data_IF_148611761155
#
_entry.id   IF_148611761155
#
_cell.length_a   1.000
_cell.length_b   1.000
_cell.length_c   1.000
_cell.angle_alpha   90.00
_cell.angle_beta   90.00
_cell.angle_gamma   90.00
#
_symmetry.space_group_name_H-M   'P 1'
#
loop_
_entity.id
_entity.type
_entity.pdbx_description
1 polymer ?
#
# COMPACT_ATOMS: atom_id res chain seq x y z
N UNK A 1 58.47 20.44 -3.66
CA UNK A 1 57.82 20.44 -5.32
C UNK A 1 56.27 19.86 -4.67
N UNK A 2 56.44 18.18 -4.66
CA UNK A 2 55.26 17.72 -4.42
C UNK A 2 54.66 17.71 -3.01
N UNK A 3 54.95 18.16 -1.75
CA UNK A 3 54.31 18.13 -0.51
C UNK A 3 53.67 19.17 -0.52
N UNK A 4 53.86 20.58 -1.12
CA UNK A 4 52.84 21.70 -1.13
C UNK A 4 51.61 21.25 -1.93
N UNK A 5 51.86 20.38 -3.00
CA UNK A 5 50.74 20.11 -4.01
C UNK A 5 49.82 19.29 -3.39
N UNK A 6 50.38 18.41 -2.57
CA UNK A 6 49.47 17.68 -0.97
C UNK A 6 48.33 18.50 -0.67
N UNK A 7 49.25 19.53 0.33
CA UNK A 7 48.88 20.65 1.19
C UNK A 7 47.83 21.05 0.49
N UNK A 8 48.06 21.65 -0.62
CA UNK A 8 46.65 22.40 -1.15
C UNK A 8 45.56 21.80 -1.92
N UNK A 9 45.90 20.50 -1.82
CA UNK A 9 44.92 19.41 -2.36
C UNK A 9 44.33 19.53 -0.78
N UNK A 10 44.59 18.86 0.20
CA UNK A 10 44.06 19.09 1.43
C UNK A 10 43.27 20.39 2.21
N UNK A 11 43.41 21.13 1.44
CA UNK A 11 43.10 22.69 1.96
C UNK A 11 42.06 22.58 1.09
N UNK A 12 42.01 22.55 -0.05
CA UNK A 12 40.82 22.81 -1.35
C UNK A 12 39.78 21.45 -1.11
N UNK A 13 39.99 20.03 -0.64
CA UNK A 13 38.77 19.25 0.05
C UNK A 13 38.34 19.89 1.43
N UNK A 14 39.09 20.31 2.18
CA UNK A 14 38.17 20.87 3.53
C UNK A 14 37.46 21.88 3.15
N UNK A 15 38.00 22.82 2.14
CA UNK A 15 36.95 24.08 1.96
C UNK A 15 35.48 23.95 1.39
N UNK A 16 36.06 22.54 0.49
CA UNK A 16 34.73 21.69 -0.64
C UNK A 16 33.56 21.36 0.90
N UNK A 17 34.05 20.50 1.62
CA UNK A 17 33.50 19.91 2.79
C UNK A 17 32.54 21.52 3.83
N UNK A 18 33.32 22.24 3.80
CA UNK A 18 33.03 23.40 4.28
C UNK A 18 31.62 23.99 4.29
N UNK A 19 31.77 24.20 2.87
CA UNK A 19 30.35 25.22 1.68
C UNK A 19 29.54 23.77 1.53
N UNK A 20 29.39 22.27 1.79
CA UNK A 20 27.92 21.76 2.01
C UNK A 20 27.53 22.06 3.18
N UNK A 21 27.80 22.62 4.54
CA UNK A 21 27.42 22.63 5.29
C UNK A 21 26.23 24.41 5.49
N UNK A 22 26.74 25.02 4.61
CA UNK A 22 26.21 26.31 5.00
C UNK A 22 24.82 26.67 4.19
N UNK A 23 24.13 25.67 3.40
CA UNK A 23 22.83 25.74 2.31
C UNK A 23 21.92 25.43 3.82
N UNK A 24 21.75 25.62 4.93
CA UNK A 24 20.77 25.82 5.80
C UNK A 24 20.14 26.90 6.08
N UNK A 25 19.25 27.79 5.35
CA UNK A 25 18.73 28.35 5.84
C UNK A 25 17.99 29.88 5.06
N UNK A 26 16.90 29.83 4.13
CA UNK A 26 16.12 30.68 4.07
C UNK A 26 15.44 30.82 2.38
N UNK A 27 13.90 30.56 2.37
CA UNK A 27 13.69 31.71 1.16
C UNK A 27 11.98 31.21 0.52
N UNK A 28 11.12 31.38 0.52
CA UNK A 28 9.47 31.46 -0.27
C UNK A 28 9.59 32.55 -1.36
N UNK A 29 9.00 31.07 -2.20
CA UNK A 29 8.11 31.80 -3.02
C UNK A 29 7.73 30.55 -4.60
N UNK A 30 6.28 30.21 -4.52
CA UNK A 30 6.30 29.78 -5.14
C UNK A 30 6.01 28.99 -7.47
N UNK A 31 6.46 28.16 -7.53
CA UNK A 31 5.81 27.80 -8.65
C UNK A 31 5.60 26.25 -8.89
N UNK A 32 4.41 25.70 -9.41
CA UNK A 32 3.86 24.73 -9.90
C UNK A 32 5.12 23.78 -10.63
N UNK A 33 5.67 22.54 -9.63
CA UNK A 33 6.21 21.21 -10.09
C UNK A 33 5.68 19.95 -9.85
N UNK A 34 5.03 19.38 -11.40
CA UNK A 34 4.15 18.37 -11.03
C UNK A 34 4.80 17.09 -10.81
N UNK A 35 4.24 16.02 -9.67
CA UNK A 35 5.32 14.95 -10.03
C UNK A 35 5.92 14.06 -8.92
N UNK A 36 4.85 14.50 -7.62
CA UNK A 36 5.07 13.72 -6.52
C UNK A 36 3.84 13.21 -6.30
N UNK A 37 3.83 11.60 -5.61
CA UNK A 37 2.98 11.04 -5.43
C UNK A 37 2.13 10.03 -6.25
N UNK A 38 2.53 9.43 -7.66
CA UNK A 38 2.20 8.58 -8.20
C UNK A 38 2.58 7.02 -8.01
N UNK A 39 3.91 6.98 -7.31
CA UNK A 39 4.61 5.75 -6.32
C UNK A 39 3.18 4.51 -6.04
N UNK A 40 2.66 5.72 -4.80
CA UNK A 40 1.78 4.84 -4.37
C UNK A 40 0.81 4.24 -5.06
N UNK A 41 -0.08 4.91 -5.93
CA UNK A 41 -0.79 4.00 -7.13
C UNK A 41 0.02 3.32 -7.86
N UNK A 42 0.99 3.40 -8.11
CA UNK A 42 1.78 2.38 -8.68
C UNK A 42 1.73 0.98 -8.47
N UNK A 43 1.97 1.05 -7.18
CA UNK A 43 2.08 -0.30 -5.95
C UNK A 43 0.45 -1.05 -6.16
N UNK A 44 -0.17 -0.45 -5.30
CA UNK A 44 -1.83 -1.14 -6.01
C UNK A 44 -2.25 -1.34 -7.32
N UNK A 45 -1.65 -0.68 -8.49
CA UNK A 45 -2.40 -0.92 -9.44
C UNK A 45 -0.90 -1.94 -9.97
N UNK A 46 0.40 -2.20 -9.51
CA UNK A 46 1.16 -3.74 -9.40
C UNK A 46 0.12 -4.66 -9.11
N UNK A 47 -0.43 -4.71 -7.85
CA UNK A 47 -1.67 -5.59 -7.44
C UNK A 47 -2.64 -5.74 -8.04
N UNK A 48 -3.49 -5.06 -8.63
CA UNK A 48 -3.80 -5.48 -9.86
C UNK A 48 -3.03 -6.13 -10.83
N UNK A 49 -2.28 -5.96 -11.41
CA UNK A 49 -1.26 -6.22 -12.47
C UNK A 49 -0.55 -7.83 -12.11
N UNK A 50 -0.72 -8.33 -10.61
CA UNK A 50 -0.70 -9.38 -10.77
C UNK A 50 -1.30 -10.60 -10.65
N UNK A 51 -1.76 -11.20 -11.98
CA UNK A 51 -1.84 -12.09 -12.28
C UNK A 51 -0.83 -13.05 -12.66
N UNK A 52 -0.71 -13.65 -11.59
CA UNK A 52 0.50 -14.49 -11.41
C UNK A 52 -0.19 -16.06 -12.15
N UNK A 53 0.30 -16.00 -13.28
CA UNK A 53 -0.24 -17.23 -14.04
C UNK A 53 -1.81 -17.62 -13.75
N UNK A 54 -2.53 -17.46 -14.53
CA UNK A 54 -4.35 -18.11 -14.53
C UNK A 54 -3.68 -19.47 -14.98
N UNK A 55 -2.63 -20.08 -15.05
CA UNK A 55 -2.17 -21.72 -15.43
C UNK A 55 -2.41 -22.35 -14.42
N UNK A 56 -1.99 -22.35 -13.35
CA UNK A 56 -2.57 -23.03 -12.10
C UNK A 56 -4.01 -22.88 -11.57
N UNK A 57 -4.75 -24.03 -11.68
CA UNK A 57 -6.22 -24.39 -11.23
C UNK A 57 -6.12 -23.87 -9.17
N UNK A 58 -5.49 -24.31 -9.05
CA UNK A 58 -4.95 -24.49 -7.47
C UNK A 58 -4.27 -23.08 -6.83
N UNK A 59 -4.31 -22.03 -7.59
CA UNK A 59 -3.71 -21.07 -7.60
C UNK A 59 -4.69 -20.18 -6.54
N UNK A 60 -4.28 -18.89 -5.46
CA UNK A 60 -5.59 -18.36 -4.79
C UNK A 60 -5.98 -17.43 -5.74
N UNK A 61 -7.77 -17.48 -5.61
CA UNK A 61 -8.23 -16.72 -6.77
C UNK A 61 -9.36 -16.11 -5.76
N UNK A 62 -9.51 -14.50 -6.16
CA UNK A 62 -10.79 -14.55 -5.10
C UNK A 62 -12.16 -14.57 -6.32
N UNK A 63 -13.11 -15.47 -4.98
CA UNK A 63 -14.63 -15.66 -5.81
C UNK A 63 -15.59 -14.72 -5.53
N UNK A 64 -15.37 -13.94 -4.34
CA UNK A 64 -16.26 -12.87 -3.91
C UNK A 64 -15.79 -11.94 -3.33
N UNK A 65 -16.24 -10.74 -3.34
CA UNK A 65 -16.15 -9.35 -2.36
C UNK A 65 -16.90 -8.64 -2.41
N UNK A 66 -16.74 -7.43 -1.77
CA UNK A 66 -17.59 -6.28 -2.21
C UNK A 66 -17.39 -5.90 -3.35
N UNK A 67 -18.72 -4.68 -3.52
CA UNK A 67 -18.73 -3.87 -4.64
C UNK A 67 -17.43 -3.23 -5.09
N UNK A 68 -16.87 -2.90 -6.25
CA UNK A 68 -16.06 -2.33 -6.32
C UNK A 68 -15.95 -1.14 -6.06
N UNK A 69 -16.59 -0.10 -6.03
CA UNK A 69 -17.25 0.95 -5.05
C UNK A 69 -18.20 0.97 -4.43
N UNK A 70 -17.99 1.19 -3.22
CA UNK A 70 -18.85 1.32 -1.76
C UNK A 70 -18.11 3.05 -1.07
N UNK A 71 -20.02 3.12 -0.60
CA UNK A 71 -20.11 4.65 0.53
C UNK A 71 -19.62 3.95 1.66
N UNK A 72 -19.60 4.66 2.33
CA UNK A 72 -19.55 4.32 4.30
C UNK A 72 -19.75 6.43 5.03
N UNK A 73 -20.64 5.65 5.75
CA UNK A 73 -20.97 7.25 6.55
C UNK A 73 -20.11 7.41 7.33
N UNK A 74 -19.44 8.58 7.89
CA UNK A 74 -19.01 9.18 9.03
C UNK A 74 -19.47 8.72 10.48
N UNK A 75 -18.58 8.31 11.21
CA UNK A 75 -19.06 7.58 12.46
C UNK A 75 -19.57 6.03 12.57
N UNK A 76 -19.86 5.73 11.65
CA UNK A 76 -20.42 4.34 10.97
C UNK A 76 -19.61 3.32 11.07
N UNK A 77 -19.72 1.79 10.93
CA UNK A 77 -18.81 0.58 10.78
C UNK A 77 -18.61 1.13 8.72
N UNK A 78 -17.44 0.98 8.44
CA UNK A 78 -17.05 0.54 7.45
C UNK A 78 -16.65 -0.84 7.16
N UNK A 79 -17.53 -1.89 6.08
CA UNK A 79 -17.50 -2.88 6.06
C UNK A 79 -17.02 -3.29 4.65
N UNK A 80 -15.72 -4.24 3.95
CA UNK A 80 -15.15 -4.75 3.45
C UNK A 80 -15.10 -6.56 3.49
N UNK A 81 -15.70 -6.96 2.36
CA UNK A 81 -15.46 -8.78 2.94
C UNK A 81 -14.81 -8.70 0.99
N UNK A 82 -13.67 -10.15 1.63
CA UNK A 82 -13.38 -10.95 -0.09
C UNK A 82 -13.26 -12.56 0.57
N UNK A 83 -13.53 -13.30 0.16
CA UNK A 83 -13.53 -14.97 -0.17
C UNK A 83 -12.49 -15.27 -1.14
N UNK A 84 -11.78 -16.15 -0.95
CA UNK A 84 -10.82 -16.42 -2.10
C UNK A 84 -10.87 -17.96 -1.91
N UNK A 85 -10.53 -18.86 -3.07
CA UNK A 85 -10.47 -20.29 -3.03
C UNK A 85 -9.23 -20.32 -3.49
N UNK A 86 -8.18 -21.73 -3.18
CA UNK A 86 -6.99 -22.59 -3.37
C UNK A 86 -6.64 -23.60 -2.91
N UNK A 87 -5.59 -23.86 -3.59
CA UNK A 87 -5.22 -25.38 -2.94
C UNK A 87 -4.01 -25.43 -2.87
N UNK A 88 -3.02 -25.15 -1.98
CA UNK A 88 -3.39 -24.74 -0.53
C UNK A 88 -4.73 -23.91 -0.32
N UNK A 89 -5.43 -23.97 1.28
CA UNK A 89 -6.17 -22.86 1.12
C UNK A 89 -5.43 -21.44 0.88
N UNK A 90 -5.97 -20.38 0.62
CA UNK A 90 -5.36 -19.25 0.71
C UNK A 90 -5.75 -18.53 1.90
N UNK A 91 -4.33 -17.98 2.26
CA UNK A 91 -4.61 -16.60 3.05
C UNK A 91 -4.86 -15.24 2.91
N UNK A 92 -5.53 -14.05 3.45
CA UNK A 92 -6.18 -13.11 2.81
C UNK A 92 -5.21 -11.94 3.84
N UNK A 93 -5.09 -11.01 3.36
CA UNK A 93 -4.41 -9.90 3.77
C UNK A 93 -5.16 -8.36 3.20
N UNK A 94 -5.13 -7.51 3.99
CA UNK A 94 -5.40 -5.96 3.21
C UNK A 94 -4.79 -5.12 3.16
N UNK A 95 -4.97 -4.00 2.17
CA UNK A 95 -3.95 -3.21 1.90
C UNK A 95 -4.77 -2.07 1.84
N UNK A 96 -4.04 -0.53 1.80
CA UNK A 96 -5.13 0.50 1.81
C UNK A 96 -4.00 1.19 1.06
N UNK A 97 -4.18 2.03 -0.15
CA UNK A 97 -2.96 2.92 -0.97
C UNK A 97 -1.31 2.12 -1.00
N UNK A 98 -1.67 0.99 -1.43
CA UNK A 98 -0.60 -0.13 -1.26
C UNK A 98 0.31 -0.42 -0.02
N UNK A 99 -0.05 -0.15 1.32
CA UNK A 99 0.29 -0.27 2.52
C UNK A 99 -0.58 -1.18 3.18
N UNK A 100 0.01 -1.93 3.56
CA UNK A 100 -0.45 -3.44 4.82
C UNK A 100 -1.41 -2.43 5.97
N UNK A 101 -2.62 -2.71 5.80
CA UNK A 101 -3.26 -2.44 7.05
C UNK A 101 -2.73 -3.49 8.20
N UNK A 102 -2.65 -2.81 8.88
CA UNK A 102 -2.13 -3.42 10.58
C UNK A 102 -3.33 -2.94 11.59
N UNK A 103 -3.93 -4.32 12.33
CA UNK A 103 -4.61 -3.85 13.97
C UNK A 103 -3.89 -2.66 14.27
N UNK A 104 -5.67 -1.99 14.66
CA UNK A 104 -5.58 -0.82 15.57
C UNK A 104 -6.60 -0.53 15.91
N UNK A 105 -7.37 0.40 17.30
CA UNK A 105 -8.23 0.20 17.92
C UNK A 105 -9.66 0.07 17.09
N UNK A 106 -9.62 1.25 16.15
CA UNK A 106 -10.91 1.09 15.48
C UNK A 106 -10.87 -0.01 14.19
N UNK A 107 -9.68 -1.09 13.85
CA UNK A 107 -9.58 -1.80 12.85
C UNK A 107 -9.20 -3.00 13.21
N UNK A 108 -10.16 -3.59 12.54
CA UNK A 108 -10.50 -5.00 13.08
C UNK A 108 -10.41 -6.00 11.48
N UNK A 109 -10.01 -7.38 12.12
CA UNK A 109 -10.07 -8.72 10.81
C UNK A 109 -10.92 -9.40 11.13
N UNK A 110 -12.01 -9.78 10.25
CA UNK A 110 -12.11 -11.47 10.84
C UNK A 110 -11.96 -12.40 9.39
N UNK A 111 -11.53 -13.60 10.15
CA UNK A 111 -11.21 -14.45 9.23
C UNK A 111 -11.85 -15.82 9.39
N UNK A 112 -12.64 -16.43 8.30
CA UNK A 112 -13.07 -17.70 8.59
C UNK A 112 -12.83 -18.62 7.43
N UNK A 113 -12.40 -19.61 7.89
CA UNK A 113 -12.91 -21.13 6.47
C UNK A 113 -14.47 -21.08 6.41
N UNK A 114 -14.57 -20.96 5.24
CA UNK A 114 -16.02 -21.27 4.38
C UNK A 114 -16.22 -22.69 3.77
N UNK A 115 -15.15 -23.44 3.40
CA UNK A 115 -14.92 -24.63 2.96
C UNK A 115 -13.61 -25.46 3.16
N UNK A 116 -13.25 -26.68 2.04
CA UNK A 116 -11.85 -27.05 2.34
C UNK A 116 -10.92 -26.21 2.04
N UNK A 117 -10.83 -25.34 1.10
CA UNK A 117 -10.20 -24.99 0.34
C UNK A 117 -10.14 -23.12 -0.21
N UNK A 118 -11.19 -23.10 0.92
CA UNK A 118 -11.74 -21.23 0.69
C UNK A 118 -11.71 -20.50 2.06
N UNK A 119 -11.01 -19.32 1.95
CA UNK A 119 -10.91 -18.37 3.46
C UNK A 119 -12.05 -17.18 2.74
N UNK A 120 -12.62 -16.69 3.65
CA UNK A 120 -13.26 -15.69 4.37
C UNK A 120 -12.96 -14.69 5.03
N UNK A 121 -12.54 -13.48 4.39
CA UNK A 121 -12.33 -12.45 5.64
C UNK A 121 -12.90 -10.88 5.52
N UNK A 122 -13.00 -10.26 6.30
CA UNK A 122 -14.04 -9.09 6.72
C UNK A 122 -12.67 -8.45 7.35
N UNK A 123 -11.96 -7.20 6.53
CA UNK A 123 -12.41 -5.86 7.09
C UNK A 123 -13.51 -5.04 7.74
N UNK A 124 -13.09 -4.47 9.52
CA UNK A 124 -14.04 -3.86 9.53
C UNK A 124 -13.14 -2.37 9.87
N UNK A 125 -13.28 -0.97 10.20
CA UNK A 125 -12.86 -0.01 10.52
C UNK A 125 -14.25 0.81 11.21
N UNK A 126 -14.03 0.71 12.28
CA UNK A 126 -15.13 1.29 13.44
C UNK A 126 -14.89 2.33 14.65
N UNK A 127 -14.72 3.36 14.64
CA UNK A 127 -16.04 4.26 13.77
C UNK A 127 -15.15 4.52 12.52
N UNK A 128 -15.61 4.52 11.45
CA UNK A 128 -15.04 5.33 10.53
C UNK A 128 -14.83 7.16 10.02
N UNK A 129 -14.02 7.43 9.72
CA UNK A 129 -13.32 8.95 9.38
C UNK A 129 -12.96 9.48 7.89
N UNK A 130 -12.96 10.01 7.74
CA UNK A 130 -12.85 10.98 6.03
C UNK A 130 -11.77 10.18 5.85
N UNK A 131 -10.73 10.08 6.98
CA UNK A 131 -9.27 9.22 6.45
C UNK A 131 -9.37 8.11 6.14
N UNK A 132 -10.21 7.71 6.07
CA UNK A 132 -11.01 5.95 5.70
C UNK A 132 -11.11 5.88 4.40
N UNK A 133 -11.29 7.16 3.21
CA UNK A 133 -11.21 6.97 1.94
C UNK A 133 -10.24 6.41 1.70
N UNK A 134 -10.44 6.40 0.18
CA UNK A 134 -9.30 5.42 -0.62
C UNK A 134 -9.67 4.14 -1.30
N UNK A 135 -8.23 3.77 -1.95
CA UNK A 135 -8.21 2.19 -2.45
C UNK A 135 -7.70 1.41 -1.68
N UNK A 136 -8.61 0.07 -1.26
CA UNK A 136 -8.41 -0.64 -0.37
C UNK A 136 -7.96 -2.10 -1.17
N UNK A 137 -7.15 -2.80 -1.05
CA UNK A 137 -7.16 -4.27 -1.46
C UNK A 137 -7.24 -5.36 -0.92
N UNK A 138 -8.03 -6.69 -1.27
CA UNK A 138 -7.83 -7.80 -0.29
C UNK A 138 -6.55 -8.62 -1.41
N UNK A 139 -5.61 -9.01 -1.24
CA UNK A 139 -4.52 -9.89 -1.75
C UNK A 139 -4.70 -11.53 -0.33
N UNK A 140 -5.15 -12.37 -1.88
CA UNK A 140 -5.18 -13.33 -1.74
C UNK A 140 -3.73 -14.59 -1.98
N UNK A 141 -3.58 -15.33 -1.37
CA UNK A 141 -2.26 -15.76 -1.35
C UNK A 141 -1.91 -17.16 -0.83
N UNK A 142 -1.42 -17.89 -2.11
CA UNK A 142 -0.84 -19.68 -1.53
C UNK A 142 0.07 -19.90 -2.28
N UNK A 143 0.80 -20.69 -2.13
CA UNK A 143 2.21 -21.45 -2.70
C UNK A 143 2.10 -21.18 -3.85
N UNK A 144 0.81 -21.59 -4.98
CA UNK A 144 0.94 -21.53 -5.79
C UNK A 144 0.38 -19.91 -6.53
N UNK A 145 0.05 -18.64 -6.04
CA UNK A 145 0.07 -17.77 -6.85
C UNK A 145 -0.68 -17.49 -5.82
N UNK A 146 -1.10 -15.79 -6.38
CA UNK A 146 -1.43 -14.36 -5.51
C UNK A 146 -2.20 -14.16 -6.59
N UNK A 147 -3.27 -13.47 -5.83
CA UNK A 147 -4.52 -12.65 -7.00
C UNK A 147 -4.66 -11.60 -5.84
N UNK A 148 -5.32 -10.47 -6.25
CA UNK A 148 -6.04 -9.05 -5.67
C UNK A 148 -6.65 -8.55 -6.38
N UNK A 149 -7.43 -7.83 -5.29
CA UNK A 149 -9.18 -7.53 -5.82
C UNK A 149 -9.06 -6.15 -5.38
N UNK A 150 -9.26 -4.97 -5.93
CA UNK A 150 -9.08 -3.60 -5.26
C UNK A 150 -10.51 -2.58 -5.23
N UNK A 151 -11.19 -2.22 -4.11
CA UNK A 151 -12.15 -1.65 -3.81
C UNK A 151 -12.12 0.19 -3.58
N UNK A 152 -12.97 0.62 -4.00
CA UNK A 152 -12.56 2.26 -3.91
C UNK A 152 -13.70 2.42 -2.67
N UNK A 153 -13.65 3.53 -1.86
CA UNK A 153 -14.32 3.37 -0.79
C UNK A 153 -14.38 4.80 -0.52
N UNK A 154 -15.73 5.43 -0.67
CA UNK A 154 -15.62 7.00 -0.60
C UNK A 154 -16.81 7.44 0.98
N UNK A 155 -16.37 8.19 1.12
CA UNK A 155 -17.22 8.90 2.49
C UNK A 155 -18.85 9.17 1.77
N UNK A 156 -19.69 9.43 2.44
CA UNK A 156 -20.90 10.00 2.03
C UNK A 156 -21.65 10.77 3.78
N UNK A 157 -21.88 12.25 3.62
CA UNK A 157 -22.68 12.99 4.50
C UNK A 157 -24.17 12.36 4.79
#
# INVERSE_FOLDING_TARGET
>A
MQDLARLLLLLLVIFAILQETVDARGGRRGAKGKGKNNLQFAQVAEFSLIQSNLSDPKAAHVTKGSHFSQTFRLGYKLLIICEAKGEPRPTIKWYKEGSEINPKPNIHYYERPTGNNMMWSKLEIDPATMGDQGIYACVANNERGTMAKNFKVEYSY
#
